data_IF_640373317752
#
_entry.id   IF_640373317752
#
_cell.length_a   1.000
_cell.length_b   1.000
_cell.length_c   1.000
_cell.angle_alpha   90.00
_cell.angle_beta   90.00
_cell.angle_gamma   90.00
#
_symmetry.space_group_name_H-M   'P 1'
#
loop_
_entity.id
_entity.type
_entity.pdbx_description
1 polymer ?
#
# COMPACT_ATOMS: atom_id res chain seq x y z
N UNK A 1 0.91 27.91 -15.21
CA UNK A 1 0.56 27.54 -14.10
C UNK A 1 -0.47 26.32 -14.11
N UNK A 2 -0.82 25.27 -14.23
CA UNK A 2 -1.51 24.49 -14.43
C UNK A 2 -1.73 22.91 -13.14
N UNK A 3 -2.67 24.08 -12.42
CA UNK A 3 -3.64 22.79 -11.78
C UNK A 3 -3.48 21.50 -12.36
N UNK A 4 -3.18 20.44 -11.22
CA UNK A 4 -3.80 19.13 -12.08
C UNK A 4 -5.04 19.13 -12.39
N UNK A 5 -4.99 18.20 -13.80
CA UNK A 5 -6.39 18.51 -14.05
C UNK A 5 -7.65 17.83 -12.80
N UNK A 6 -7.44 16.52 -12.12
CA UNK A 6 -8.27 16.34 -10.95
C UNK A 6 -8.60 17.46 -9.83
N UNK A 7 -7.75 18.34 -9.71
CA UNK A 7 -7.90 19.54 -8.56
C UNK A 7 -9.04 20.55 -9.46
N UNK A 8 -8.58 20.73 -10.98
CA UNK A 8 -9.95 21.95 -11.54
C UNK A 8 -11.05 20.92 -11.83
N UNK A 9 -11.41 19.66 -11.82
CA UNK A 9 -12.73 19.20 -11.76
C UNK A 9 -13.27 18.94 -10.55
N UNK A 10 -12.30 18.91 -9.49
CA UNK A 10 -13.04 19.60 -8.23
C UNK A 10 -12.90 18.14 -7.81
N UNK A 11 -12.15 16.78 -7.82
CA UNK A 11 -12.32 15.44 -7.24
C UNK A 11 -11.89 15.27 -6.07
N UNK A 12 -10.98 16.37 -5.24
CA UNK A 12 -10.38 16.78 -4.28
C UNK A 12 -10.83 17.48 -2.89
N UNK A 13 -11.74 16.73 -1.94
CA UNK A 13 -12.08 17.93 -1.51
C UNK A 13 -11.01 19.27 -1.10
N UNK A 14 -11.69 20.35 -0.93
CA UNK A 14 -11.09 21.64 -0.59
C UNK A 14 -9.98 21.27 0.61
N UNK A 15 -10.25 20.38 1.59
CA UNK A 15 -9.75 20.63 2.99
C UNK A 15 -8.52 19.05 2.61
N UNK A 16 -8.85 18.47 1.59
CA UNK A 16 -7.45 17.20 1.45
C UNK A 16 -6.63 17.02 2.08
N UNK A 17 -5.93 18.50 1.85
CA UNK A 17 -4.47 18.17 2.38
C UNK A 17 -3.93 18.63 4.52
N UNK A 18 -5.44 18.94 4.73
CA UNK A 18 -5.51 19.45 6.18
C UNK A 18 -5.67 18.31 7.37
N UNK A 19 -5.80 17.13 6.35
CA UNK A 19 -5.87 15.74 7.25
C UNK A 19 -4.70 14.54 7.28
N UNK A 20 -4.24 13.97 8.05
CA UNK A 20 -3.42 12.94 7.78
C UNK A 20 -4.04 11.64 8.04
N UNK A 21 -3.55 10.25 8.09
CA UNK A 21 -3.86 9.12 7.71
C UNK A 21 -4.97 8.40 8.32
N UNK A 22 -5.15 8.68 9.70
CA UNK A 22 -6.19 8.54 10.55
C UNK A 22 -7.14 9.17 10.53
N UNK A 23 -7.18 10.76 9.85
CA UNK A 23 -8.12 11.71 9.40
C UNK A 23 -8.84 11.07 8.42
N UNK A 24 -8.19 10.61 7.40
CA UNK A 24 -8.96 9.92 5.90
C UNK A 24 -9.80 9.14 6.06
N UNK A 25 -9.58 8.17 7.23
CA UNK A 25 -10.39 6.96 7.47
C UNK A 25 -11.55 7.24 8.04
N UNK A 26 -11.07 8.48 9.52
CA UNK A 26 -12.86 8.14 10.08
C UNK A 26 -13.58 9.07 9.25
N UNK A 27 -13.48 10.17 8.15
CA UNK A 27 -14.21 10.46 7.38
C UNK A 27 -15.15 9.27 6.18
N UNK A 28 -13.81 8.92 5.78
CA UNK A 28 -14.68 7.69 4.82
C UNK A 28 -16.00 6.71 5.23
N UNK A 29 -15.55 6.10 6.46
CA UNK A 29 -16.11 5.59 7.23
C UNK A 29 -17.38 5.94 7.65
N UNK A 30 -17.52 7.33 7.76
CA UNK A 30 -18.65 8.48 7.70
C UNK A 30 -19.31 8.51 6.50
N UNK A 31 -18.86 8.58 5.49
CA UNK A 31 -19.55 8.23 4.66
C UNK A 31 -19.31 10.37 3.95
N UNK A 32 -18.12 10.76 4.22
CA UNK A 32 -17.61 12.15 4.07
C UNK A 32 -17.16 11.60 3.02
N UNK A 33 -16.57 10.87 2.36
CA UNK A 33 -14.94 10.96 1.42
C UNK A 33 -16.00 9.45 0.81
N UNK A 34 -16.19 9.61 -0.68
CA UNK A 34 -17.01 8.59 -1.50
C UNK A 34 -15.72 7.54 -1.98
N UNK A 35 -14.28 8.20 -2.27
CA UNK A 35 -13.70 7.35 -2.89
C UNK A 35 -12.02 7.30 -2.19
N UNK A 36 -11.18 6.29 -1.83
CA UNK A 36 -10.15 6.59 -1.21
C UNK A 36 -8.99 5.34 -1.82
N UNK A 37 -8.10 6.04 -2.12
CA UNK A 37 -7.35 5.05 -2.79
C UNK A 37 -6.10 4.34 -2.00
N UNK A 38 -6.18 3.24 -0.94
CA UNK A 38 -5.95 2.36 -0.22
C UNK A 38 -5.60 0.71 -0.87
N UNK A 39 -5.30 -0.04 0.05
CA UNK A 39 -4.80 -1.23 -0.19
C UNK A 39 -5.66 -2.43 0.72
N UNK A 40 -5.35 -3.41 0.57
CA UNK A 40 -6.48 -4.61 1.04
C UNK A 40 -6.19 -4.50 2.64
N UNK A 41 -5.40 -4.09 3.19
CA UNK A 41 -4.76 -3.87 4.82
C UNK A 41 -6.02 -3.39 5.35
N UNK A 42 -6.68 -2.52 4.41
CA UNK A 42 -7.65 -1.90 5.72
C UNK A 42 -9.04 -2.69 5.57
N UNK A 43 -9.04 -4.22 4.98
CA UNK A 43 -10.36 -4.48 4.91
C UNK A 43 -11.13 -4.81 6.12
N UNK A 44 -10.49 -5.40 7.83
CA UNK A 44 -11.20 -5.50 8.28
C UNK A 44 -11.39 -4.19 9.19
N UNK A 45 -10.56 -3.11 8.98
CA UNK A 45 -10.90 -1.67 9.62
C UNK A 45 -12.40 -1.32 9.04
N UNK A 46 -12.33 -1.51 7.14
CA UNK A 46 -14.07 -0.90 6.56
C UNK A 46 -15.10 -2.13 6.77
N UNK A 47 -14.86 -3.34 7.19
CA UNK A 47 -15.49 -4.08 7.74
C UNK A 47 -16.36 -3.66 9.10
N UNK A 48 -15.36 -3.62 9.83
CA UNK A 48 -15.81 -2.39 11.08
C UNK A 48 -16.24 -1.45 10.93
N UNK A 49 -16.07 -0.95 10.28
CA UNK A 49 -16.80 0.45 9.75
C UNK A 49 -18.26 0.08 9.61
N UNK A 50 -17.81 -0.58 8.52
CA UNK A 50 -19.79 -0.92 7.79
C UNK A 50 -20.64 -2.07 8.69
N UNK A 51 -20.28 -2.63 9.92
CA UNK A 51 -20.96 -3.27 10.76
C UNK A 51 -20.94 -2.16 12.13
N UNK A 52 -20.11 -1.61 12.52
CA UNK A 52 -20.82 -0.24 13.04
C UNK A 52 -21.73 1.02 12.51
N UNK A 53 -22.09 0.53 11.17
CA UNK A 53 -22.74 1.72 10.97
C UNK A 53 -23.78 1.18 9.56
N UNK A 54 -24.38 -0.04 9.56
CA UNK A 54 -24.52 -0.92 8.56
C UNK A 54 -25.94 0.22 7.61
N UNK A 55 -26.34 1.34 8.08
CA UNK A 55 -27.55 2.03 7.60
C UNK A 55 -26.75 3.62 7.01
N UNK A 56 -25.44 3.67 7.24
CA UNK A 56 -24.97 5.04 6.38
C UNK A 56 -23.68 4.55 5.65
N UNK A 57 -22.80 3.11 5.88
CA UNK A 57 -21.59 3.13 5.04
C UNK A 57 -21.58 1.43 4.80
N UNK A 58 -21.30 1.63 3.25
CA UNK A 58 -20.98 0.41 2.63
C UNK A 58 -19.79 0.55 1.77
N UNK A 59 -19.25 -0.38 1.44
CA UNK A 59 -17.74 -0.09 0.82
C UNK A 59 -17.57 -1.10 -0.28
N UNK A 60 -17.41 -0.79 -1.43
CA UNK A 60 -16.57 -1.64 -2.53
C UNK A 60 -15.30 -1.49 -2.32
N UNK A 61 -14.54 -2.45 -3.17
CA UNK A 61 -13.40 -2.20 -3.75
C UNK A 61 -12.98 -2.83 -4.84
N UNK A 62 -11.83 -2.14 -5.85
CA UNK A 62 -11.80 -2.13 -7.32
C UNK A 62 -10.32 -1.80 -7.58
N UNK A 63 -9.60 -2.22 -8.77
CA UNK A 63 -8.34 -1.44 -9.07
C UNK A 63 -8.46 -0.26 -9.18
N UNK A 64 -7.23 0.83 -9.13
CA UNK A 64 -7.63 2.08 -9.35
C UNK A 64 -7.38 2.41 -10.92
N UNK A 65 -7.89 3.51 -11.65
CA UNK A 65 -7.86 3.28 -13.17
C UNK A 65 -6.68 3.57 -13.95
N UNK A 66 -6.57 3.04 -14.81
CA UNK A 66 -4.95 3.13 -15.94
C UNK A 66 -5.55 3.88 -17.06
N UNK A 67 -4.65 4.95 -17.38
CA UNK A 67 -5.17 5.12 -18.46
C UNK A 67 -5.01 4.34 -20.12
N UNK A 68 -5.54 4.52 -20.80
CA UNK A 68 -6.09 3.44 -22.30
C UNK A 68 -4.18 3.46 -22.43
N UNK A 69 -4.29 2.38 -22.75
CA UNK A 69 -3.03 1.71 -23.49
C UNK A 69 -1.78 0.95 -22.65
N UNK A 70 -1.79 1.62 -21.35
CA UNK A 70 -0.86 1.39 -20.24
C UNK A 70 -1.44 -0.16 -19.90
N UNK A 71 -0.37 -0.87 -19.29
CA UNK A 71 -0.44 -2.45 -18.63
C UNK A 71 -0.92 -1.82 -17.41
N UNK A 72 -2.20 -2.58 -16.75
CA UNK A 72 -2.87 -2.55 -14.98
C UNK A 72 -1.10 -3.06 -14.24
N UNK A 73 -1.04 -2.42 -13.40
CA UNK A 73 0.17 -2.52 -12.54
C UNK A 73 -0.29 -3.32 -10.87
N UNK A 74 0.09 -4.29 -10.22
CA UNK A 74 -0.52 -4.43 -9.13
C UNK A 74 0.44 -3.56 -8.26
N UNK A 75 0.20 -2.12 -7.76
CA UNK A 75 0.98 -1.45 -6.26
C UNK A 75 1.32 -2.35 -5.19
N UNK A 76 2.26 -2.71 -4.63
CA UNK A 76 2.47 -3.56 -3.62
C UNK A 76 2.90 -2.60 -2.60
N UNK A 77 2.92 -2.95 -1.72
CA UNK A 77 2.94 -2.18 -0.34
C UNK A 77 4.21 -3.76 0.18
N UNK A 78 5.65 -3.07 0.23
CA UNK A 78 6.31 -3.81 0.98
C UNK A 78 5.56 -4.24 2.63
N UNK A 79 5.26 -5.77 2.24
CA UNK A 79 4.55 -6.25 3.79
C UNK A 79 5.64 -6.12 4.64
N UNK A 80 4.75 -6.65 5.75
CA UNK A 80 6.22 -6.37 7.28
C UNK A 80 6.87 -7.70 7.26
N UNK A 81 8.01 -7.65 7.23
CA UNK A 81 8.68 -8.67 7.02
C UNK A 81 9.40 -9.08 8.99
N UNK A 82 9.62 -10.19 9.09
CA UNK A 82 9.92 -10.62 10.37
C UNK A 82 11.88 -10.19 10.48
N UNK A 83 12.47 -9.51 11.00
CA UNK A 83 14.03 -9.22 11.30
C UNK A 83 14.42 -10.31 12.33
N UNK A 84 15.46 -10.75 12.27
CA UNK A 84 15.97 -11.68 13.06
C UNK A 84 17.59 -10.95 13.15
N UNK A 85 17.94 -10.30 14.80
CA UNK A 85 19.11 -10.29 15.15
C UNK A 85 20.32 -11.06 14.73
N UNK A 86 21.49 -10.64 14.16
CA UNK A 86 22.57 -11.96 14.10
C UNK A 86 23.22 -11.92 15.35
N UNK A 87 22.56 -11.70 16.71
CA UNK A 87 23.39 -12.22 17.83
C UNK A 87 22.44 -13.20 18.59
N UNK A 88 21.52 -14.16 17.58
CA UNK A 88 20.89 -15.14 18.11
C UNK A 88 22.12 -16.45 17.16
N UNK A 89 22.91 -16.00 16.45
CA UNK A 89 23.94 -16.87 16.48
C UNK A 89 25.02 -17.49 17.63
N UNK A 90 24.67 -16.61 18.86
CA UNK A 90 25.28 -17.08 20.40
C UNK A 90 24.47 -17.61 21.11
N UNK A 91 23.33 -17.54 20.86
CA UNK A 91 22.96 -18.76 21.31
C UNK A 91 21.12 -19.78 21.24
N UNK A 92 21.93 -21.30 20.53
CA UNK A 92 21.10 -21.68 18.97
C UNK A 92 19.73 -21.99 20.10
N UNK A 93 19.81 -22.33 21.32
CA UNK A 93 18.73 -22.46 22.06
C UNK A 93 17.54 -21.71 21.76
N UNK A 94 17.80 -20.53 22.13
CA UNK A 94 16.84 -19.50 21.43
C UNK A 94 16.82 -19.19 20.52
N UNK A 95 17.71 -19.66 19.50
CA UNK A 95 17.41 -19.01 17.75
C UNK A 95 16.70 -20.25 17.77
N UNK A 96 16.12 -21.83 18.09
CA UNK A 96 15.58 -22.65 17.56
C UNK A 96 14.23 -22.28 17.83
N UNK A 97 13.85 -21.81 19.15
CA UNK A 97 12.55 -21.49 20.04
C UNK A 97 11.86 -20.42 19.07
N UNK A 98 12.92 -19.14 18.59
CA UNK A 98 12.43 -18.08 17.89
C UNK A 98 11.82 -18.68 16.07
N UNK A 99 12.80 -19.81 15.48
CA UNK A 99 12.58 -20.40 14.12
C UNK A 99 11.44 -21.11 14.48
N UNK A 100 10.71 -22.04 15.84
CA UNK A 100 9.63 -22.42 16.15
C UNK A 100 8.46 -21.49 16.02
N UNK A 101 8.67 -20.25 16.84
CA UNK A 101 7.49 -19.25 16.38
C UNK A 101 7.57 -18.82 15.82
N UNK A 102 8.43 -18.64 14.38
CA UNK A 102 8.09 -18.19 13.16
C UNK A 102 7.11 -18.90 12.62
N UNK A 103 7.01 -20.35 12.53
CA UNK A 103 7.03 -21.74 12.23
C UNK A 103 5.12 -21.37 12.32
N UNK A 104 4.77 -20.85 13.83
CA UNK A 104 3.66 -21.02 14.11
C UNK A 104 2.51 -20.12 13.65
N UNK A 105 3.38 -18.73 13.30
CA UNK A 105 2.87 -17.48 12.91
C UNK A 105 2.80 -17.71 11.12
N UNK A 106 3.23 -18.68 10.54
CA UNK A 106 3.60 -18.70 8.95
C UNK A 106 2.79 -20.57 8.55
N UNK A 107 2.47 -20.75 9.79
CA UNK A 107 1.08 -22.74 9.97
C UNK A 107 -0.05 -21.89 8.59
N UNK A 108 -0.24 -23.36 8.48
CA UNK A 108 -1.79 -23.23 7.47
C UNK A 108 -3.07 -22.62 8.46
N UNK A 109 -2.75 -23.11 9.62
CA UNK A 109 -3.96 -22.95 10.77
C UNK A 109 -3.58 -21.11 10.84
N UNK A 110 -2.38 -20.57 11.22
CA UNK A 110 -2.45 -19.24 11.52
C UNK A 110 -2.88 -18.46 9.74
N UNK A 111 -2.88 -19.23 8.82
CA UNK A 111 -2.75 -18.09 7.54
C UNK A 111 -4.33 -17.91 7.76
N UNK A 112 -4.84 -19.34 7.96
CA UNK A 112 -6.79 -19.03 7.64
C UNK A 112 -7.24 -18.15 8.90
N UNK A 113 -6.05 -18.11 10.31
CA UNK A 113 -6.73 -16.83 11.20
C UNK A 113 -6.63 -15.48 10.19
N UNK A 114 -5.37 -15.12 10.16
CA UNK A 114 -5.10 -14.06 9.50
C UNK A 114 -6.20 -13.57 8.38
N UNK A 115 -6.69 -14.36 7.44
CA UNK A 115 -7.04 -14.06 6.58
C UNK A 115 -8.76 -14.48 6.86
N UNK A 116 -9.30 -14.78 8.27
CA UNK A 116 -10.69 -14.86 8.12
C UNK A 116 -10.70 -14.05 9.18
N UNK A 117 -10.09 -13.77 10.28
CA UNK A 117 -10.24 -12.83 11.35
C UNK A 117 -9.87 -11.20 11.10
N UNK A 118 -8.48 -11.49 10.35
CA UNK A 118 -7.36 -9.99 10.42
C UNK A 118 -8.47 -9.44 8.97
N UNK A 119 -8.86 -10.31 8.13
CA UNK A 119 -8.78 -9.86 6.70
C UNK A 119 -7.49 -9.52 5.89
N UNK A 120 -6.67 -9.96 6.40
CA UNK A 120 -4.94 -9.73 6.18
C UNK A 120 -4.67 -10.88 5.28
N UNK A 121 -3.80 -10.99 3.75
CA UNK A 121 -3.61 -12.01 3.20
C UNK A 121 -1.78 -11.95 3.70
N UNK A 122 -2.07 -13.33 4.50
CA UNK A 122 -0.68 -13.59 5.19
C UNK A 122 0.79 -14.21 3.13
N UNK A 123 1.80 -13.63 3.55
CA UNK A 123 2.72 -13.97 2.83
C UNK A 123 3.00 -15.55 2.56
N UNK A 124 1.83 -16.18 2.57
CA UNK A 124 2.13 -17.81 2.76
C UNK A 124 1.32 -18.32 1.59
N UNK A 125 1.22 -19.28 0.85
CA UNK A 125 0.62 -20.17 0.19
C UNK A 125 -0.70 -20.57 1.10
N UNK A 126 -2.22 -20.24 0.62
CA UNK A 126 -3.18 -20.65 1.12
C UNK A 126 -3.94 -21.31 0.39
N UNK A 127 -4.48 -22.80 0.61
CA UNK A 127 -5.85 -23.44 -0.05
C UNK A 127 -6.28 -22.58 0.16
N UNK A 128 -7.33 -22.40 -1.11
CA UNK A 128 -8.76 -21.44 -1.09
C UNK A 128 -9.93 -21.99 -0.90
N UNK A 129 -9.95 -23.24 -0.81
CA UNK A 129 -10.92 -23.95 -0.23
C UNK A 129 -10.69 -24.15 1.43
N UNK A 130 -9.97 -23.59 1.88
CA UNK A 130 -9.72 -23.75 3.43
C UNK A 130 -10.37 -22.59 3.92
N UNK A 131 -10.67 -21.25 3.15
CA UNK A 131 -11.00 -20.29 3.77
C UNK A 131 -11.96 -19.53 3.13
N UNK A 132 -13.02 -19.28 3.83
CA UNK A 132 -14.12 -18.29 3.05
C UNK A 132 -13.89 -16.30 3.40
N UNK A 133 -13.89 -16.08 1.95
CA UNK A 133 -13.35 -14.77 1.42
C UNK A 133 -14.80 -13.75 1.62
N UNK A 134 -14.26 -12.37 1.67
CA UNK A 134 -15.33 -11.89 1.04
C UNK A 134 -15.59 -11.33 -0.27
N UNK A 135 -16.43 -11.17 -0.53
CA UNK A 135 -16.72 -10.19 -1.91
C UNK A 135 -15.47 -9.40 -2.55
N UNK A 136 -14.77 -8.51 -1.51
CA UNK A 136 -13.99 -7.51 -1.43
C UNK A 136 -12.55 -8.35 -1.74
N UNK A 137 -12.48 -9.28 -1.05
CA UNK A 137 -11.17 -10.46 -0.45
C UNK A 137 -11.29 -10.80 -2.37
N UNK A 138 -11.72 -11.53 -2.72
CA UNK A 138 -12.00 -12.13 -3.79
C UNK A 138 -11.83 -11.35 -5.07
N UNK A 139 -12.44 -9.87 -5.08
CA UNK A 139 -12.09 -8.95 -6.17
C UNK A 139 -10.55 -8.23 -5.87
N UNK A 140 -10.02 -8.07 -4.71
CA UNK A 140 -8.72 -7.70 -4.24
C UNK A 140 -7.32 -9.02 -4.97
N UNK A 141 -7.71 -9.96 -5.25
CA UNK A 141 -7.43 -11.62 -5.52
C UNK A 141 -7.07 -11.43 -7.01
N UNK A 142 -8.33 -11.14 -7.51
CA UNK A 142 -8.59 -10.96 -9.36
C UNK A 142 -7.59 -10.10 -9.94
N UNK A 143 -7.37 -8.92 -9.43
CA UNK A 143 -7.41 -7.45 -9.84
C UNK A 143 -5.64 -8.07 -9.53
N UNK A 144 -4.27 -8.46 -8.22
CA UNK A 144 -3.81 -8.92 -8.40
C UNK A 144 -2.97 -10.53 -9.32
N UNK A 145 -3.85 -11.34 -9.66
CA UNK A 145 -3.79 -11.97 -10.68
C UNK A 145 -3.97 -11.57 -12.16
N UNK A 146 -4.43 -10.17 -12.19
CA UNK A 146 -4.91 -9.82 -13.83
C UNK A 146 -3.31 -9.09 -13.53
N UNK A 147 -2.85 -8.36 -13.08
CA UNK A 147 -1.84 -8.15 -12.87
C UNK A 147 -0.53 -8.40 -13.75
N UNK A 148 -0.62 -9.66 -12.43
CA UNK A 148 0.37 -11.12 -13.11
C UNK A 148 0.51 -11.34 -14.45
N UNK A 149 -0.90 -11.40 -14.86
CA UNK A 149 -1.14 -12.53 -15.86
C UNK A 149 -0.90 -11.35 -17.19
N UNK A 150 -0.71 -9.59 -17.10
CA UNK A 150 -1.05 -8.53 -18.56
C UNK A 150 0.40 -8.60 -18.42
N UNK A 151 1.43 -8.77 -17.08
CA UNK A 151 2.83 -8.57 -17.39
C UNK A 151 3.21 -7.55 -16.71
N UNK A 152 1.80 -7.28 -15.63
CA UNK A 152 2.42 -5.85 -14.73
C UNK A 152 3.22 -6.18 -13.18
N UNK A 153 4.18 -6.08 -13.43
CA UNK A 153 5.00 -6.58 -12.17
C UNK A 153 4.31 -6.04 -10.94
N UNK A 154 4.71 -6.52 -9.23
CA UNK A 154 4.46 -5.42 -8.40
C UNK A 154 5.48 -4.31 -8.65
N UNK A 155 4.98 -3.60 -8.55
CA UNK A 155 5.83 -1.79 -8.50
C UNK A 155 5.57 -1.72 -6.84
N UNK A 156 7.25 -1.86 -5.90
CA UNK A 156 7.09 -1.65 -4.81
C UNK A 156 7.42 -0.31 -4.33
N UNK A 157 5.89 0.01 -3.55
CA UNK A 157 6.05 1.24 -3.54
C UNK A 157 7.08 1.84 -2.33
N UNK A 158 7.18 1.51 -1.45
CA UNK A 158 8.38 1.41 -0.65
C UNK A 158 9.99 1.92 -0.88
N UNK A 159 10.22 1.69 -1.91
CA UNK A 159 11.80 1.83 -2.01
C UNK A 159 12.18 3.51 -2.57
N UNK A 160 11.51 4.16 -1.78
CA UNK A 160 12.28 5.61 -1.26
C UNK A 160 13.66 5.37 -1.10
N UNK A 161 14.77 5.83 -1.77
CA UNK A 161 16.09 5.51 -1.83
C UNK A 161 16.40 6.11 -0.33
N UNK A 162 15.92 7.47 0.23
CA UNK A 162 15.86 8.36 0.79
C UNK A 162 14.71 8.88 1.68
N UNK A 163 15.30 9.63 2.57
CA UNK A 163 14.36 10.85 3.10
C UNK A 163 14.12 11.68 2.93
N UNK A 164 15.34 12.21 1.78
CA UNK A 164 15.16 13.60 0.46
C UNK A 164 14.28 13.07 -0.28
N UNK A 165 14.18 12.08 -0.86
CA UNK A 165 13.18 11.86 -1.73
C UNK A 165 11.59 11.56 -1.79
N UNK A 166 11.58 10.96 -0.19
CA UNK A 166 10.30 10.82 0.40
C UNK A 166 9.87 12.48 0.59
N UNK A 167 10.75 13.34 0.94
CA UNK A 167 10.37 14.60 1.12
C UNK A 167 9.95 15.69 -0.14
N UNK A 168 10.77 15.69 -1.18
CA UNK A 168 10.57 15.54 -2.65
C UNK A 168 8.95 15.22 -3.30
N UNK A 169 8.65 13.95 -3.16
CA UNK A 169 7.21 13.15 -3.01
C UNK A 169 6.61 13.65 -2.60
N UNK A 170 6.89 13.77 -1.15
CA UNK A 170 5.42 14.76 -0.09
C UNK A 170 5.24 15.99 -0.38
N UNK A 171 6.22 16.65 -0.45
CA UNK A 171 6.08 18.19 -0.65
C UNK A 171 5.40 18.57 -2.23
N UNK A 172 6.42 17.69 -3.39
CA UNK A 172 5.66 17.89 -4.94
C UNK A 172 3.90 17.99 -5.13
N UNK A 173 4.08 16.66 -4.51
CA UNK A 173 2.27 16.66 -4.68
C UNK A 173 1.57 17.26 -3.96
N UNK A 174 1.42 17.64 -2.39
CA UNK A 174 1.11 18.58 -2.11
C UNK A 174 1.58 20.30 -3.43
N UNK A 175 2.24 20.39 -3.56
CA UNK A 175 2.58 21.70 -4.15
C UNK A 175 1.87 21.38 -5.38
N UNK A 176 1.57 20.04 -6.36
CA UNK A 176 0.70 20.20 -7.63
C UNK A 176 -0.89 19.94 -7.14
N UNK A 177 -0.96 19.60 -6.18
CA UNK A 177 -2.70 20.04 -5.61
C UNK A 177 -3.16 21.13 -5.47
N UNK A 178 -1.94 22.21 -4.43
CA UNK A 178 -1.74 23.61 -4.65
C UNK A 178 -2.25 24.32 -6.12
N UNK A 179 -1.96 23.55 -6.92
CA UNK A 179 -1.71 24.52 -8.41
C UNK A 179 -0.26 24.97 -8.60
N UNK A 180 0.53 24.83 -7.43
CA UNK A 180 2.00 25.52 -7.12
C UNK A 180 3.22 24.76 -7.82
N UNK A 181 3.23 23.89 -8.33
CA UNK A 181 4.00 22.88 -9.46
C UNK A 181 3.18 21.76 -10.00
N UNK A 182 3.80 21.91 -11.87
CA UNK A 182 3.49 20.67 -12.34
C UNK A 182 3.89 19.52 -12.45
N UNK A 183 3.61 18.78 -12.91
CA UNK A 183 4.11 17.20 -12.69
C UNK A 183 5.48 17.05 -13.48
N UNK A 184 5.78 17.94 -14.79
CA UNK A 184 7.42 17.97 -15.11
C UNK A 184 8.47 18.32 -13.89
N UNK A 185 8.32 18.92 -13.56
CA UNK A 185 8.98 20.15 -12.33
C UNK A 185 9.15 18.30 -11.03
N UNK A 186 8.20 17.98 -10.60
CA UNK A 186 8.25 17.34 -9.50
C UNK A 186 9.16 15.81 -10.09
N UNK A 187 8.77 15.65 -11.85
CA UNK A 187 9.63 14.03 -12.45
C UNK A 187 10.94 15.19 -12.33
N UNK A 188 11.40 16.38 -12.62
CA UNK A 188 12.49 16.61 -12.66
C UNK A 188 13.84 16.58 -11.29
N UNK A 189 12.65 16.72 -10.33
CA UNK A 189 13.42 17.14 -9.02
C UNK A 189 13.50 15.80 -8.39
N UNK A 190 12.60 14.52 -8.74
CA UNK A 190 12.84 13.02 -8.23
C UNK A 190 14.07 12.69 -8.98
N UNK A 191 14.48 12.57 -10.21
CA UNK A 191 15.21 12.56 -11.34
C UNK A 191 16.58 12.58 -10.57
N UNK A 192 16.55 14.18 -10.08
CA UNK A 192 17.72 14.62 -9.90
C UNK A 192 18.34 14.38 -8.49
N UNK A 193 17.38 13.84 -7.51
CA UNK A 193 17.62 13.73 -6.47
C UNK A 193 18.60 11.81 -6.27
N UNK A 194 17.35 10.90 -7.42
CA UNK A 194 17.79 9.57 -7.90
C UNK A 194 19.30 9.62 -8.40
N UNK A 195 19.51 10.23 -9.17
CA UNK A 195 21.00 10.47 -10.14
C UNK A 195 21.94 11.09 -9.49
N UNK A 196 21.87 11.71 -8.11
CA UNK A 196 22.67 11.88 -6.92
C UNK A 196 23.31 10.76 -6.36
N UNK A 197 21.88 10.30 -5.96
CA UNK A 197 21.81 9.36 -4.67
C UNK A 197 22.63 7.90 -5.95
N UNK A 198 22.14 7.39 -6.76
CA UNK A 198 23.16 6.59 -7.53
C UNK A 198 24.58 6.55 -7.89
N UNK A 199 25.21 7.86 -8.37
CA UNK A 199 26.44 8.29 -7.66
C UNK A 199 27.04 7.79 -6.76
N UNK A 200 26.38 8.29 -5.69
CA UNK A 200 26.85 8.36 -4.33
C UNK A 200 27.16 6.54 -4.08
N UNK A 201 26.08 5.46 -4.51
CA UNK A 201 26.45 4.48 -4.16
C UNK A 201 27.42 3.93 -5.14
N UNK A 202 27.59 4.53 -6.31
CA UNK A 202 28.72 3.78 -7.35
C UNK A 202 30.00 4.25 -6.68
N UNK A 203 30.29 5.67 -5.54
CA UNK A 203 31.25 6.04 -5.61
C UNK A 203 31.34 4.71 -3.79
N UNK A 204 30.83 4.52 -3.00
CA UNK A 204 30.99 3.79 -1.92
C UNK A 204 31.06 2.06 -2.12
N UNK A 205 30.89 1.91 -3.42
CA UNK A 205 30.87 0.25 -3.91
C UNK A 205 32.14 0.14 -4.54
N UNK A 206 32.96 0.65 -4.18
CA UNK A 206 34.26 1.13 -4.87
C UNK A 206 35.64 0.64 -3.72
#
# INVERSE_FOLDING_TARGET
MTTSEDQRKGYFNDDALSYGWEGHWGRFCNGEIAMLTQGSWLFKTLSDCAAANPDRFEFGWTAFPVPEGNTFQSYVGVGSGWWLTSKLADDPDKKALVLEFLDLLISDEAAVKWIAEDQIFPAVIVDPESVNLTDQQVTALEVADRAGRDGGGPIPICWNNSQEETDVWASGFQAMVLGQMDISQLVQDVDDVLKRYQAQWQEQSQ
#
